data_IF_897361619543
#
_entry.id   IF_897361619543
#
_cell.length_a   1.000
_cell.length_b   1.000
_cell.length_c   1.000
_cell.angle_alpha   90.00
_cell.angle_beta   90.00
_cell.angle_gamma   90.00
#
_symmetry.space_group_name_H-M   'P 1'
#
loop_
_entity.id
_entity.type
_entity.pdbx_description
1 polymer ?
#
# COMPACT_ATOMS: atom_id res chain seq x y z
N UNK A 1 32.92 23.02 -30.53
CA UNK A 1 32.63 22.62 -29.77
C UNK A 1 31.62 21.42 -29.75
N UNK A 2 32.26 20.32 -29.46
CA UNK A 2 31.42 19.12 -29.21
C UNK A 2 30.43 19.02 -27.76
N UNK A 3 29.26 18.86 -28.13
CA UNK A 3 28.04 18.74 -27.18
C UNK A 3 28.33 17.49 -26.97
N UNK A 4 28.68 17.44 -25.64
CA UNK A 4 28.30 15.90 -24.14
C UNK A 4 27.08 15.75 -24.18
N UNK A 5 26.13 14.95 -25.19
CA UNK A 5 25.10 13.89 -24.56
C UNK A 5 25.69 12.52 -23.46
N UNK A 6 25.37 13.39 -22.28
CA UNK A 6 25.43 12.34 -21.06
C UNK A 6 24.06 11.27 -21.18
N UNK A 7 24.19 10.86 -22.30
CA UNK A 7 22.58 9.75 -22.37
C UNK A 7 23.12 8.72 -21.29
N UNK A 8 23.24 9.21 -20.20
CA UNK A 8 23.38 8.00 -18.81
C UNK A 8 21.85 7.63 -18.64
N UNK A 9 21.57 6.23 -19.47
CA UNK A 9 21.05 5.15 -19.28
C UNK A 9 20.66 4.70 -17.69
N UNK A 10 19.79 5.83 -16.98
CA UNK A 10 19.89 4.99 -15.27
C UNK A 10 18.58 4.02 -15.56
N UNK A 11 19.36 2.51 -15.51
CA UNK A 11 18.72 1.55 -15.56
C UNK A 11 18.31 1.55 -13.83
N UNK A 12 17.39 1.37 -13.69
CA UNK A 12 16.96 1.31 -12.21
C UNK A 12 16.51 -0.37 -11.75
N UNK A 13 17.71 -1.04 -12.11
CA UNK A 13 17.63 -2.31 -12.31
C UNK A 13 18.23 -2.71 -10.26
N UNK A 14 17.76 -3.13 -9.59
CA UNK A 14 17.60 -3.55 -8.20
C UNK A 14 19.07 -4.28 -7.95
N UNK A 15 19.76 -3.75 -7.11
CA UNK A 15 21.11 -4.82 -6.58
C UNK A 15 20.09 -5.91 -5.21
N UNK A 16 20.51 -6.76 -5.42
CA UNK A 16 19.71 -7.79 -4.26
C UNK A 16 20.79 -8.15 -3.30
N UNK A 17 21.00 -7.58 -2.02
CA UNK A 17 21.85 -8.41 -1.04
C UNK A 17 20.99 -8.91 0.13
N UNK A 18 21.68 -10.32 0.12
CA UNK A 18 21.21 -11.11 1.60
C UNK A 18 21.15 -10.36 2.76
N UNK A 19 20.70 -10.29 3.83
CA UNK A 19 20.55 -9.17 4.92
C UNK A 19 20.59 -10.35 6.40
N UNK A 20 19.62 -10.95 6.62
CA UNK A 20 19.74 -12.01 7.78
C UNK A 20 18.92 -12.67 7.54
N UNK A 21 19.02 -14.01 7.33
CA UNK A 21 18.16 -15.19 8.01
C UNK A 21 17.54 -15.74 9.33
N UNK A 22 16.75 -16.16 9.31
CA UNK A 22 16.08 -16.56 11.05
C UNK A 22 14.87 -17.51 11.00
N UNK A 23 15.11 -17.95 12.38
CA UNK A 23 14.44 -19.22 12.34
C UNK A 23 13.35 -18.60 14.20
N UNK A 24 12.57 -19.16 14.26
CA UNK A 24 11.91 -19.10 15.77
C UNK A 24 10.52 -19.62 15.72
N UNK A 25 10.30 -20.39 16.93
CA UNK A 25 9.34 -21.13 17.32
C UNK A 25 8.51 -19.97 18.15
N UNK A 26 7.17 -20.09 17.93
CA UNK A 26 6.35 -19.66 18.86
C UNK A 26 5.36 -20.16 18.93
N UNK A 27 3.98 -19.90 19.93
CA UNK A 27 2.98 -20.55 20.03
C UNK A 27 1.79 -20.30 19.61
N UNK A 28 1.35 -21.07 18.50
CA UNK A 28 -0.01 -21.12 17.97
C UNK A 28 -1.10 -21.25 18.82
N UNK A 29 -1.96 -19.86 18.94
CA UNK A 29 -2.89 -20.02 20.13
C UNK A 29 -4.02 -20.74 19.72
N UNK A 30 -4.16 -21.29 17.94
CA UNK A 30 -5.31 -21.30 17.89
C UNK A 30 -5.28 -22.96 17.66
N UNK A 31 -4.15 -23.51 17.31
CA UNK A 31 -3.70 -24.76 17.09
C UNK A 31 -3.25 -25.59 18.61
N UNK A 32 -2.84 -24.64 19.20
CA UNK A 32 -2.01 -24.95 20.49
C UNK A 32 -0.89 -25.78 20.37
N UNK A 33 0.03 -25.76 19.05
CA UNK A 33 1.20 -26.23 19.13
C UNK A 33 2.78 -25.55 18.79
N UNK A 34 3.40 -25.91 19.08
CA UNK A 34 4.70 -25.10 18.82
C UNK A 34 4.82 -24.69 17.09
N UNK A 35 5.01 -24.11 16.49
CA UNK A 35 4.85 -23.78 15.04
C UNK A 35 6.78 -23.16 14.76
N UNK A 36 7.09 -23.30 14.14
CA UNK A 36 8.16 -23.00 13.48
C UNK A 36 8.24 -21.91 12.28
N UNK A 37 8.81 -20.41 12.61
CA UNK A 37 8.88 -19.59 11.55
C UNK A 37 9.97 -19.47 11.03
N UNK A 38 10.30 -19.65 9.52
CA UNK A 38 11.78 -19.21 8.72
C UNK A 38 11.49 -18.18 8.13
N UNK A 39 12.24 -17.46 7.99
CA UNK A 39 12.26 -15.70 6.78
C UNK A 39 13.78 -15.77 6.83
N UNK A 40 13.79 -15.10 5.86
CA UNK A 40 14.79 -14.46 4.76
C UNK A 40 14.79 -13.13 4.61
N UNK A 41 15.60 -11.90 5.04
CA UNK A 41 15.34 -10.90 4.97
C UNK A 41 16.47 -10.19 3.74
N UNK A 42 16.26 -9.70 2.32
CA UNK A 42 16.64 -9.45 1.44
C UNK A 42 16.80 -7.32 1.41
N UNK A 43 18.04 -6.78 0.82
CA UNK A 43 17.66 -5.43 0.86
C UNK A 43 18.01 -5.06 -0.78
N UNK A 44 16.79 -3.94 -1.07
CA UNK A 44 16.98 -3.53 -2.64
C UNK A 44 17.67 -2.04 -2.43
N UNK A 45 18.34 -1.78 -2.93
CA UNK A 45 18.58 -0.33 -3.49
C UNK A 45 17.85 0.08 -5.19
N UNK A 46 17.29 1.38 -4.75
CA UNK A 46 17.33 1.93 -6.25
C UNK A 46 18.14 3.22 -6.00
N UNK A 47 18.96 3.17 -7.25
CA UNK A 47 19.45 4.42 -7.59
C UNK A 47 19.43 5.46 -7.75
N UNK A 48 19.50 6.60 -6.92
CA UNK A 48 19.34 7.79 -7.00
C UNK A 48 17.76 8.69 -6.01
N UNK A 49 17.54 7.39 -5.60
CA UNK A 49 16.50 8.06 -4.05
C UNK A 49 17.42 7.43 -2.92
N UNK A 50 17.31 8.63 -2.42
CA UNK A 50 18.19 8.38 -0.61
C UNK A 50 17.14 7.52 0.40
N UNK A 51 17.10 6.33 -0.08
CA UNK A 51 16.09 5.36 0.65
C UNK A 51 16.48 4.22 0.29
N UNK A 52 16.10 3.27 1.44
CA UNK A 52 16.38 1.65 1.20
C UNK A 52 14.76 0.84 1.27
N UNK A 53 15.04 -0.13 0.69
CA UNK A 53 13.81 -1.16 0.42
C UNK A 53 14.33 -2.64 1.33
N UNK A 54 13.62 -3.15 1.82
CA UNK A 54 13.71 -4.67 2.07
C UNK A 54 12.70 -5.42 1.25
N UNK A 55 12.76 -6.62 1.20
CA UNK A 55 11.76 -7.73 1.32
C UNK A 55 12.41 -8.94 2.17
N UNK A 56 10.96 -9.67 2.68
CA UNK A 56 11.15 -10.88 3.79
C UNK A 56 10.42 -11.63 3.21
N UNK A 57 10.84 -12.75 3.05
CA UNK A 57 10.38 -14.13 2.75
C UNK A 57 9.76 -14.60 3.53
N UNK A 58 9.19 -15.37 3.90
CA UNK A 58 8.50 -15.99 5.51
C UNK A 58 7.94 -16.99 5.10
N UNK A 59 8.17 -17.93 5.67
CA UNK A 59 7.15 -19.90 5.50
C UNK A 59 7.20 -20.11 6.77
N UNK A 60 6.06 -20.65 6.82
CA UNK A 60 5.60 -21.37 7.92
C UNK A 60 3.95 -22.11 7.63
N UNK A 61 3.25 -23.02 8.17
CA UNK A 61 1.58 -23.24 8.18
C UNK A 61 1.55 -23.83 6.78
N UNK A 62 2.27 -24.42 6.27
CA UNK A 62 2.51 -24.77 4.29
C UNK A 62 2.36 -23.40 3.61
N UNK A 63 2.24 -22.53 3.87
CA UNK A 63 2.53 -21.18 3.37
C UNK A 63 3.93 -20.42 3.07
N UNK A 64 3.85 -20.01 1.71
CA UNK A 64 5.36 -18.87 1.79
C UNK A 64 4.44 -17.44 1.23
N UNK A 65 4.89 -16.43 2.02
CA UNK A 65 4.37 -15.42 2.13
C UNK A 65 5.63 -14.05 2.10
N UNK A 66 5.52 -12.87 1.07
CA UNK A 66 6.42 -12.05 1.06
C UNK A 66 5.94 -10.53 1.67
N UNK A 67 7.00 -10.03 2.33
CA UNK A 67 6.47 -8.62 2.96
C UNK A 67 7.44 -7.49 2.18
N UNK A 68 7.09 -6.37 2.57
CA UNK A 68 8.03 -5.16 1.78
C UNK A 68 8.15 -4.28 2.36
N UNK A 69 9.08 -3.44 2.43
CA UNK A 69 9.46 -2.47 3.44
C UNK A 69 10.19 -1.35 3.28
N UNK A 70 9.88 0.19 3.52
CA UNK A 70 10.84 1.16 2.44
C UNK A 70 11.30 2.05 3.67
N UNK A 71 12.08 2.49 3.88
CA UNK A 71 12.64 3.67 4.88
C UNK A 71 13.87 4.65 4.45
N UNK A 72 14.28 5.66 5.38
CA UNK A 72 15.57 6.43 5.04
C UNK A 72 16.31 5.02 5.71
N UNK A 73 16.54 4.17 6.35
CA UNK A 73 17.28 3.25 6.99
C UNK A 73 16.95 2.28 6.96
N UNK A 74 18.23 0.93 6.30
CA UNK A 74 17.87 -0.17 6.23
C UNK A 74 16.91 -1.06 7.52
N UNK A 75 17.85 -0.67 8.64
CA UNK A 75 17.03 -1.14 9.44
C UNK A 75 15.36 -1.36 9.59
N UNK A 76 14.73 -0.01 9.45
CA UNK A 76 13.77 0.80 9.36
C UNK A 76 12.88 -0.20 8.74
N UNK A 77 13.76 -0.56 6.82
CA UNK A 77 13.09 -1.14 6.45
C UNK A 77 13.01 -2.72 6.18
N UNK A 78 13.71 -3.34 7.31
CA UNK A 78 13.94 -4.63 7.62
C UNK A 78 12.58 -4.67 8.20
N UNK A 79 12.04 -3.89 9.42
CA UNK A 79 11.63 -4.19 10.08
C UNK A 79 10.19 -4.32 9.88
N UNK A 80 10.01 -3.30 9.13
CA UNK A 80 8.52 -3.34 8.07
C UNK A 80 8.18 -4.24 7.17
N UNK A 81 9.33 -4.67 6.79
CA UNK A 81 9.27 -5.75 5.88
C UNK A 81 9.03 -7.55 5.85
N UNK A 82 9.52 -7.46 7.24
CA UNK A 82 8.84 -8.59 8.52
C UNK A 82 7.39 -8.50 8.87
N UNK A 83 7.13 -7.31 9.49
CA UNK A 83 5.95 -6.98 9.85
C UNK A 83 5.03 -7.56 8.80
N UNK A 84 5.03 -6.76 7.78
CA UNK A 84 4.22 -7.22 6.47
C UNK A 84 4.05 -8.48 6.41
N UNK A 85 5.34 -9.47 6.57
CA UNK A 85 5.07 -10.68 5.84
C UNK A 85 4.43 -11.67 7.14
N UNK A 86 4.77 -11.16 8.52
CA UNK A 86 4.44 -11.97 9.40
C UNK A 86 2.46 -11.77 9.32
N UNK A 87 2.25 -10.31 9.16
CA UNK A 87 0.85 -10.10 9.03
C UNK A 87 0.08 -11.29 7.53
N UNK A 88 1.01 -11.07 6.67
CA UNK A 88 0.26 -11.83 5.29
C UNK A 88 -0.04 -13.72 5.32
N UNK A 89 1.44 -14.09 6.65
CA UNK A 89 1.01 -15.50 6.75
C UNK A 89 0.17 -15.60 7.82
N UNK A 90 -0.51 -14.97 9.09
CA UNK A 90 -1.21 -14.68 9.33
C UNK A 90 -3.15 -14.53 8.55
N UNK A 91 -3.10 -14.31 7.67
CA UNK A 91 -4.33 -13.68 6.54
C UNK A 91 -3.76 -15.32 6.34
N UNK A 92 -2.93 -15.96 5.69
CA UNK A 92 -3.08 -17.01 4.93
C UNK A 92 -3.88 -18.26 6.13
N UNK A 93 -3.06 -18.06 7.42
CA UNK A 93 -3.29 -19.15 8.23
C UNK A 93 -5.13 -19.32 8.72
N UNK A 94 -5.45 -17.91 9.01
CA UNK A 94 -6.77 -17.76 8.79
C UNK A 94 -7.89 -17.55 8.41
N UNK A 95 -7.27 -17.63 6.88
CA UNK A 95 -8.59 -18.18 5.71
C UNK A 95 -8.16 -19.65 5.28
N UNK A 96 -7.11 -20.53 5.99
CA UNK A 96 -7.27 -21.76 5.62
C UNK A 96 -7.87 -22.58 6.84
N UNK A 97 -7.91 -22.17 8.07
CA UNK A 97 -7.76 -22.88 8.97
C UNK A 97 -9.00 -23.23 10.04
N UNK A 98 -10.14 -21.99 9.64
CA UNK A 98 -11.78 -21.48 10.04
C UNK A 98 -10.93 -21.27 11.42
N UNK A 99 -10.28 -20.56 11.55
CA UNK A 99 -9.86 -20.18 12.79
C UNK A 99 -10.49 -18.34 13.24
N UNK A 100 -11.32 -17.91 12.27
CA UNK A 100 -12.23 -16.79 12.08
C UNK A 100 -13.29 -17.01 11.05
N UNK A 101 -14.17 -18.51 10.97
CA UNK A 101 -14.97 -18.93 10.69
C UNK A 101 -16.39 -17.90 9.69
N UNK A 102 -16.47 -16.86 10.80
CA UNK A 102 -17.24 -15.93 11.29
C UNK A 102 -17.08 -14.73 9.93
N UNK A 103 -15.99 -14.87 9.51
CA UNK A 103 -15.66 -13.68 8.75
C UNK A 103 -14.84 -13.79 7.45
N UNK A 104 -14.93 -15.13 7.27
CA UNK A 104 -14.88 -15.29 5.52
C UNK A 104 -13.88 -14.85 4.97
N UNK A 105 -12.24 -14.71 5.75
CA UNK A 105 -11.40 -13.88 5.13
C UNK A 105 -10.71 -14.51 3.69
N UNK A 106 -11.11 -13.42 3.00
CA UNK A 106 -10.39 -13.78 1.00
C UNK A 106 -9.98 -12.39 1.16
N UNK A 107 -8.89 -11.55 1.39
CA UNK A 107 -7.95 -10.70 1.42
C UNK A 107 -7.75 -9.98 2.61
N UNK A 108 -6.39 -9.10 2.10
CA UNK A 108 -5.96 -8.44 3.67
C UNK A 108 -6.22 -7.41 4.20
N UNK A 109 -7.31 -6.79 3.49
CA UNK A 109 -7.83 -5.68 3.76
C UNK A 109 -8.43 -5.57 5.32
N UNK A 110 -7.90 -4.48 5.94
CA UNK A 110 -7.96 -4.45 7.08
C UNK A 110 -7.23 -5.54 8.10
N UNK A 111 -6.18 -6.05 7.48
CA UNK A 111 -5.28 -6.69 8.29
C UNK A 111 -4.19 -5.53 8.45
N UNK A 112 -3.20 -5.56 10.04
CA UNK A 112 -2.02 -5.26 10.27
C UNK A 112 -1.65 -5.45 11.23
N UNK A 113 -0.45 -5.54 11.31
CA UNK A 113 1.04 -5.74 11.95
C UNK A 113 1.67 -4.67 12.62
N UNK A 114 1.89 -4.63 14.13
CA UNK A 114 2.35 -3.63 14.45
C UNK A 114 3.16 -4.19 16.13
N UNK A 115 4.09 -3.46 16.86
CA UNK A 115 4.68 -3.91 17.61
C UNK A 115 3.92 -4.00 18.93
N UNK A 116 2.78 -3.04 19.31
CA UNK A 116 2.14 -3.75 20.09
C UNK A 116 0.30 -3.92 19.75
N UNK A 117 -0.50 -4.63 20.35
CA UNK A 117 -1.75 -5.05 19.52
C UNK A 117 -2.52 -3.94 19.26
N UNK A 118 -2.57 -3.04 20.45
CA UNK A 118 -2.96 -1.30 20.53
C UNK A 118 -2.92 -0.81 19.18
N UNK A 119 -1.74 -0.92 18.58
CA UNK A 119 -1.59 -0.27 17.44
C UNK A 119 -1.50 -0.87 16.78
N UNK A 120 -1.65 -2.43 16.21
CA UNK A 120 -2.20 -2.92 15.05
C UNK A 120 -3.51 -2.71 14.75
N UNK A 121 -4.62 -2.83 16.17
CA UNK A 121 -6.22 -3.05 15.96
C UNK A 121 -5.91 -0.74 15.10
N UNK A 122 -5.37 -0.09 15.31
CA UNK A 122 -5.32 1.04 14.90
C UNK A 122 -4.85 1.11 13.56
N UNK A 123 -3.99 0.39 13.37
CA UNK A 123 -3.62 0.38 11.89
C UNK A 123 -4.72 -0.13 10.95
N UNK A 124 -5.15 -1.73 11.67
CA UNK A 124 -6.34 -2.35 10.57
C UNK A 124 -7.47 -1.51 10.85
N UNK A 125 -7.66 -0.36 11.74
CA UNK A 125 -9.09 0.41 11.58
C UNK A 125 -8.82 0.79 10.17
N UNK A 126 -7.51 2.16 10.47
CA UNK A 126 -7.00 2.88 9.53
C UNK A 126 -6.91 2.61 8.12
N UNK A 127 -6.39 1.45 7.81
CA UNK A 127 -6.31 1.31 6.43
C UNK A 127 -7.68 0.42 5.84
N UNK A 128 -8.79 -0.63 7.26
CA UNK A 128 -10.32 -0.14 6.48
C UNK A 128 -10.92 0.69 6.16
N UNK A 129 -10.92 2.12 6.59
CA UNK A 129 -11.40 3.08 6.51
C UNK A 129 -10.62 3.81 5.31
N UNK A 130 -9.33 3.53 5.06
CA UNK A 130 -8.69 4.02 3.68
C UNK A 130 -9.09 3.47 2.47
N UNK A 131 -9.59 2.24 2.55
CA UNK A 131 -9.73 1.13 1.57
C UNK A 131 -11.23 1.94 0.96
N UNK A 132 -12.16 1.88 2.05
CA UNK A 132 -13.64 2.39 2.16
C UNK A 132 -14.10 4.01 1.42
N UNK A 133 -13.12 4.73 2.09
CA UNK A 133 -12.83 6.13 1.52
C UNK A 133 -12.37 6.40 0.16
N UNK A 134 -11.47 5.45 -0.19
CA UNK A 134 -11.00 5.47 -1.70
C UNK A 134 -12.20 5.48 -2.75
N UNK A 135 -12.81 3.88 -2.21
CA UNK A 135 -13.68 3.52 -3.50
C UNK A 135 -14.58 4.84 -3.56
N UNK A 136 -15.31 5.07 -2.25
CA UNK A 136 -16.74 6.39 -2.47
C UNK A 136 -15.84 7.41 -2.72
N UNK A 137 -14.60 8.39 -3.03
CA UNK A 137 -13.94 9.06 -3.71
C UNK A 137 -13.60 9.09 -4.95
N UNK A 138 -13.41 7.70 -5.40
CA UNK A 138 -13.24 7.13 -6.84
C UNK A 138 -14.16 7.35 -7.95
N UNK A 139 -15.69 7.18 -7.26
CA UNK A 139 -16.72 7.15 -7.94
C UNK A 139 -17.72 8.71 -7.63
N UNK A 140 -16.94 9.41 -6.92
CA UNK A 140 -17.16 10.90 -6.78
C UNK A 140 -15.61 12.03 -7.32
N UNK A 141 -16.08 12.57 -8.03
CA UNK A 141 -14.78 13.50 -8.62
C UNK A 141 -14.74 14.38 -8.58
N UNK A 142 -16.00 15.48 -7.32
CA UNK A 142 -15.73 16.50 -6.90
C UNK A 142 -15.39 16.53 -5.19
N UNK A 143 -14.95 15.20 -5.19
CA UNK A 143 -14.25 15.24 -3.58
C UNK A 143 -12.85 15.58 -3.44
N UNK A 144 -11.95 15.46 -4.18
CA UNK A 144 -10.88 15.59 -4.28
C UNK A 144 -10.26 17.17 -4.34
N UNK A 145 -9.56 17.29 -3.67
CA UNK A 145 -8.63 18.69 -3.05
C UNK A 145 -7.11 18.77 -3.59
N UNK A 146 -5.98 19.02 -4.81
CA UNK A 146 -5.16 19.49 -4.58
C UNK A 146 -4.56 19.75 -3.69
N UNK A 147 -3.37 19.28 -3.14
CA UNK A 147 -2.16 19.54 -1.92
C UNK A 147 -1.06 19.90 -2.37
N UNK A 148 0.38 20.66 -1.58
CA UNK A 148 0.93 20.85 -2.04
C UNK A 148 1.66 19.72 -0.96
N UNK A 149 3.11 19.27 -1.03
CA UNK A 149 3.88 18.13 -0.08
C UNK A 149 4.36 19.20 0.71
N UNK A 150 4.28 18.81 2.21
CA UNK A 150 4.76 19.01 3.18
C UNK A 150 6.04 18.42 3.44
N UNK A 151 6.82 18.99 4.61
CA UNK A 151 7.87 18.48 5.39
C UNK A 151 9.10 18.22 4.30
N UNK A 152 10.65 18.40 4.63
CA UNK A 152 11.53 18.54 4.39
C UNK A 152 12.16 17.15 3.65
N UNK A 153 11.88 15.98 4.20
CA UNK A 153 12.08 14.68 3.93
C UNK A 153 11.07 14.50 2.40
N UNK A 154 9.94 14.58 2.70
CA UNK A 154 8.87 14.42 1.74
C UNK A 154 9.23 15.15 0.00
N UNK A 155 9.47 16.51 0.60
CA UNK A 155 9.72 17.90 -0.96
C UNK A 155 11.15 16.89 -1.51
N UNK A 156 11.91 16.69 -0.66
CA UNK A 156 13.73 15.81 -1.15
C UNK A 156 12.99 14.12 -1.64
N UNK A 157 12.21 13.71 -1.27
CA UNK A 157 11.99 12.43 -2.32
C UNK A 157 11.26 13.38 -3.76
N UNK A 158 9.96 13.82 -3.30
CA UNK A 158 9.42 14.63 -4.51
C UNK A 158 10.77 15.12 -5.83
N UNK A 159 11.73 15.67 -5.51
CA UNK A 159 12.33 16.24 -6.23
C UNK A 159 13.51 15.22 -6.56
N UNK A 160 13.51 14.25 -6.07
CA UNK A 160 14.80 13.68 -6.96
C UNK A 160 13.64 11.98 -7.69
N UNK A 161 12.49 12.15 -7.56
CA UNK A 161 11.18 11.42 -8.41
C UNK A 161 11.32 12.51 -9.26
N UNK A 162 10.85 13.59 -9.62
CA UNK A 162 10.93 14.76 -10.56
C UNK A 162 12.17 14.82 -11.62
N UNK A 163 13.49 14.41 -11.21
CA UNK A 163 14.02 14.86 -11.75
C UNK A 163 14.34 13.47 -12.61
N UNK A 164 13.40 12.47 -12.33
CA UNK A 164 13.80 11.36 -13.47
C UNK A 164 12.40 11.58 -14.25
N UNK A 165 11.50 10.35 -15.12
CA UNK A 165 10.65 10.30 -16.21
C UNK A 165 9.13 10.57 -15.43
N UNK A 166 9.33 10.54 -14.00
CA UNK A 166 7.95 11.13 -13.30
C UNK A 166 7.29 12.13 -12.45
N UNK A 167 6.16 12.47 -12.85
CA UNK A 167 5.92 13.80 -12.20
C UNK A 167 4.78 13.54 -11.12
N UNK A 168 4.82 14.06 -10.01
CA UNK A 168 4.52 13.84 -8.49
C UNK A 168 2.95 14.44 -8.32
N UNK A 169 2.16 14.34 -7.84
CA UNK A 169 0.98 15.58 -7.02
C UNK A 169 0.22 14.50 -6.14
N UNK A 170 -0.39 15.38 -5.23
CA UNK A 170 -1.27 14.78 -3.95
C UNK A 170 -2.39 15.64 -4.01
N UNK A 171 -3.57 14.56 -3.26
CA UNK A 171 -4.52 15.44 -3.26
C UNK A 171 -5.35 14.56 -1.42
N UNK A 172 -5.70 15.59 -1.14
CA UNK A 172 -7.06 15.65 0.08
C UNK A 172 -8.20 15.39 -0.16
N UNK A 173 -8.69 14.23 0.24
CA UNK A 173 -10.46 13.50 0.34
C UNK A 173 -10.75 13.68 1.77
N UNK A 174 -11.47 14.69 1.92
CA UNK A 174 -11.76 14.61 3.38
C UNK A 174 -13.63 13.95 3.75
N UNK A 175 -13.26 13.51 4.92
CA UNK A 175 -14.52 12.12 5.19
C UNK A 175 -15.33 13.29 6.23
N UNK A 176 -16.67 13.43 6.21
CA UNK A 176 -17.82 14.40 6.68
C UNK A 176 -17.36 13.37 8.06
N UNK A 177 -17.42 11.70 8.59
CA UNK A 177 -17.79 11.08 9.68
C UNK A 177 -15.95 11.82 9.84
N UNK A 178 -15.54 11.95 9.80
CA UNK A 178 -14.20 11.91 10.65
C UNK A 178 -12.66 11.14 10.07
N UNK A 179 -11.68 12.80 9.93
CA UNK A 179 -10.18 12.73 8.90
C UNK A 179 -10.36 12.66 7.70
N UNK A 180 -9.24 12.63 7.04
CA UNK A 180 -8.89 12.57 5.50
C UNK A 180 -8.29 11.52 4.77
N UNK A 181 -8.38 11.31 3.85
CA UNK A 181 -7.73 10.41 2.76
C UNK A 181 -6.65 11.22 2.11
N UNK A 182 -5.24 10.39 2.22
CA UNK A 182 -4.25 11.24 1.58
C UNK A 182 -3.84 10.71 0.41
N UNK A 183 -3.62 11.19 -0.98
CA UNK A 183 -3.48 10.14 -2.04
C UNK A 183 -2.12 10.70 -2.77
N UNK A 184 -1.31 10.00 -3.32
CA UNK A 184 -0.05 10.45 -4.12
C UNK A 184 0.16 9.86 -5.36
N UNK A 185 -0.17 10.46 -6.56
CA UNK A 185 0.10 10.08 -7.98
C UNK A 185 1.43 10.56 -8.40
N UNK A 186 2.11 9.28 -9.22
CA UNK A 186 3.04 10.03 -10.00
C UNK A 186 2.50 9.04 -11.44
N UNK A 187 2.80 9.94 -12.57
CA UNK A 187 2.64 9.25 -13.95
C UNK A 187 3.90 9.85 -14.24
N UNK A 188 3.76 9.03 -15.22
CA UNK A 188 4.97 8.85 -16.30
C UNK A 188 4.52 8.68 -17.83
N UNK A 189 4.78 9.52 -18.97
CA UNK A 189 4.57 8.96 -20.18
C UNK A 189 5.29 8.06 -21.17
N UNK A 190 6.45 6.90 -19.57
CA UNK A 190 6.58 5.72 -20.30
C UNK A 190 6.41 4.76 -19.24
N UNK A 191 6.12 4.78 -17.93
CA UNK A 191 5.07 3.72 -17.36
C UNK A 191 3.99 3.78 -16.94
N UNK A 192 3.37 4.87 -17.09
CA UNK A 192 1.77 4.84 -16.73
C UNK A 192 1.81 5.31 -15.43
N UNK A 193 1.34 5.23 -14.45
CA UNK A 193 1.24 5.86 -13.20
C UNK A 193 0.97 4.43 -12.30
N UNK A 194 1.68 5.68 -11.24
CA UNK A 194 1.54 4.84 -9.59
C UNK A 194 0.57 5.49 -8.45
N UNK A 195 -0.44 4.92 -8.14
CA UNK A 195 -1.03 5.45 -6.90
C UNK A 195 -0.84 4.88 -5.77
N UNK A 196 -1.27 5.84 -5.12
CA UNK A 196 -1.26 5.18 -3.58
C UNK A 196 -1.82 6.21 -2.34
N UNK A 197 -2.30 5.73 -1.35
CA UNK A 197 -3.43 6.42 -0.83
C UNK A 197 -2.86 6.62 0.78
N UNK A 198 -3.48 7.29 1.93
CA UNK A 198 -3.25 6.79 3.29
C UNK A 198 -4.60 7.55 4.15
N UNK A 199 -5.17 6.97 4.72
CA UNK A 199 -5.95 7.99 5.94
C UNK A 199 -5.15 7.97 7.13
N UNK A 200 -5.95 9.04 7.58
CA UNK A 200 -5.73 9.25 8.62
C UNK A 200 -6.83 10.01 9.85
N UNK A 201 -7.26 10.01 10.78
CA UNK A 201 -7.93 10.40 11.52
C UNK A 201 -7.35 12.08 12.41
N UNK A 202 -8.23 12.88 12.20
CA UNK A 202 -8.02 14.34 12.45
C UNK A 202 -7.20 14.43 14.06
N UNK A 203 -7.16 13.77 14.82
CA UNK A 203 -6.64 13.62 16.52
C UNK A 203 -5.20 12.80 16.12
N UNK A 204 -4.77 12.57 14.86
CA UNK A 204 -3.39 12.00 14.68
C UNK A 204 -2.58 12.65 13.97
N UNK A 205 -3.14 13.52 12.59
CA UNK A 205 -2.65 13.93 11.85
C UNK A 205 -1.19 14.89 11.86
N UNK A 206 0.02 14.25 11.61
CA UNK A 206 0.96 14.94 11.44
C UNK A 206 1.38 15.06 9.83
N UNK A 207 1.09 16.04 8.93
CA UNK A 207 1.04 16.37 7.68
C UNK A 207 2.32 15.66 7.04
N UNK A 208 3.17 16.31 7.90
CA UNK A 208 4.65 15.94 7.44
C UNK A 208 5.37 14.69 7.41
N UNK A 209 4.89 14.09 8.29
CA UNK A 209 4.79 12.78 8.59
C UNK A 209 3.77 11.55 7.22
N UNK A 210 2.59 12.06 7.32
CA UNK A 210 2.35 11.43 5.81
C UNK A 210 2.73 11.66 5.01
N UNK A 211 3.07 12.92 4.34
CA UNK A 211 3.88 13.14 3.06
C UNK A 211 5.01 12.41 3.00
N UNK A 212 5.89 11.94 3.60
CA UNK A 212 7.14 11.45 4.00
C UNK A 212 6.50 9.71 3.54
N UNK A 213 5.63 9.38 4.27
CA UNK A 213 5.11 7.95 4.41
C UNK A 213 4.71 7.45 2.93
N UNK A 214 3.70 8.37 2.31
CA UNK A 214 3.08 8.37 1.14
C UNK A 214 4.23 8.79 -0.38
N UNK A 215 5.09 9.30 0.40
CA UNK A 215 6.19 9.58 -0.93
C UNK A 215 6.89 8.32 -0.92
N UNK A 216 7.49 7.67 -0.01
CA UNK A 216 8.40 6.61 0.19
C UNK A 216 7.55 5.35 -0.34
N UNK A 217 5.68 5.15 -0.41
CA UNK A 217 5.61 4.24 -0.81
C UNK A 217 5.17 3.71 -2.34
N UNK A 218 4.96 5.23 -2.63
CA UNK A 218 5.26 5.71 -4.25
C UNK A 218 6.80 4.92 -4.76
N UNK A 219 6.91 5.90 -3.99
CA UNK A 219 8.88 4.89 -4.39
C UNK A 219 8.88 3.20 -4.69
N UNK A 220 8.63 3.31 -3.17
CA UNK A 220 8.19 1.17 -2.94
C UNK A 220 7.74 0.99 -4.59
N UNK A 221 6.22 1.54 -5.11
CA UNK A 221 5.76 0.54 -6.11
C UNK A 221 6.42 1.07 -7.35
N UNK A 222 6.92 2.14 -7.88
CA UNK A 222 8.11 1.79 -9.00
C UNK A 222 9.01 0.77 -8.72
N UNK A 223 9.88 0.69 -7.75
CA UNK A 223 10.75 -0.41 -7.40
C UNK A 223 9.97 -1.71 -7.69
N UNK A 224 9.12 -1.93 -7.14
CA UNK A 224 8.36 -3.76 -7.14
C UNK A 224 7.41 -3.88 -8.52
N UNK A 225 6.87 -2.58 -9.25
CA UNK A 225 6.41 -2.30 -10.37
C UNK A 225 6.67 -1.80 -11.86
N UNK A 226 7.59 -0.97 -11.92
CA UNK A 226 8.81 -1.06 -13.25
C UNK A 226 9.43 -2.27 -13.43
N UNK A 227 9.84 -2.92 -12.89
CA UNK A 227 10.64 -4.36 -12.86
C UNK A 227 9.71 -5.39 -13.12
N UNK A 228 8.57 -5.36 -13.57
CA UNK A 228 7.34 -6.21 -14.32
C UNK A 228 7.26 -5.81 -15.30
N UNK A 229 7.76 -6.66 -16.24
CA UNK A 229 7.64 -6.67 -17.61
C UNK A 229 5.99 -7.25 -17.88
N UNK A 230 5.10 -6.09 -17.78
CA UNK A 230 3.75 -6.27 -18.41
C UNK A 230 3.62 -6.55 -19.67
N UNK A 231 3.34 -7.91 -20.05
CA UNK A 231 3.33 -8.48 -21.72
C UNK A 231 2.33 -7.66 -22.42
N UNK A 232 2.36 -7.12 -23.44
CA UNK A 232 1.79 -5.72 -24.08
C UNK A 232 0.55 -6.44 -24.37
N UNK A 233 0.15 -7.85 -24.41
CA UNK A 233 -1.32 -8.74 -24.56
C UNK A 233 -1.83 -8.50 -23.36
N UNK A 234 -0.94 -8.52 -22.20
CA UNK A 234 -1.88 -8.37 -20.92
C UNK A 234 -3.32 -7.67 -20.96
N UNK A 235 -4.25 -8.44 -20.03
CA UNK A 235 -5.18 -7.44 -20.24
C UNK A 235 -5.86 -7.55 -18.38
N UNK A 236 -6.57 -6.77 -18.18
CA UNK A 236 -7.16 -6.74 -16.61
C UNK A 236 -8.29 -8.15 -16.77
N UNK A 237 -8.07 -9.04 -16.21
CA UNK A 237 -9.17 -10.34 -15.94
C UNK A 237 -10.71 -9.66 -14.93
N UNK A 238 -11.49 -10.57 -15.07
CA UNK A 238 -12.52 -10.28 -14.78
C UNK A 238 -13.05 -10.09 -13.60
N UNK A 239 -12.12 -11.47 -12.40
CA UNK A 239 -11.58 -11.50 -11.27
C UNK A 239 -10.41 -11.66 -10.61
N UNK A 240 -9.56 -10.54 -10.79
CA UNK A 240 -8.52 -10.26 -10.38
C UNK A 240 -7.88 -10.66 -8.91
N UNK A 241 -6.47 -9.75 -8.96
CA UNK A 241 -5.53 -9.90 -7.32
C UNK A 241 -5.56 -8.38 -7.37
N UNK A 242 -4.96 -7.66 -6.51
CA UNK A 242 -4.28 -6.42 -6.13
C UNK A 242 -3.13 -6.09 -7.41
N UNK A 243 -2.32 -6.77 -7.41
CA UNK A 243 -1.08 -6.90 -8.86
C UNK A 243 -1.60 -6.45 -10.04
N UNK A 244 -3.07 -6.87 -10.08
CA UNK A 244 -3.26 -6.71 -11.71
C UNK A 244 -3.85 -5.27 -12.00
N UNK A 245 -4.46 -4.20 -10.79
CA UNK A 245 -4.96 -3.09 -11.09
C UNK A 245 -3.80 -2.29 -11.42
N UNK A 246 -2.60 -2.96 -10.26
CA UNK A 246 -1.39 -1.99 -10.29
C UNK A 246 -0.50 -2.35 -12.30
N UNK A 247 -1.20 -3.11 -12.22
CA UNK A 247 -0.42 -3.94 -13.65
C UNK A 247 -1.17 -2.72 -14.56
N UNK A 248 -2.63 -3.17 -14.37
CA UNK A 248 -2.95 -1.52 -16.01
C UNK A 248 -2.80 -0.83 -15.46
N UNK A 249 -2.46 0.02 -14.27
CA UNK A 249 -2.10 1.39 -14.46
C UNK A 249 -0.38 1.76 -15.13
N UNK A 250 0.18 1.00 -14.67
CA UNK A 250 1.44 0.91 -15.55
C UNK A 250 1.34 1.06 -16.44
N UNK A 251 0.54 0.75 -18.03
CA UNK A 251 0.30 1.15 -18.86
C UNK A 251 -0.15 2.55 -19.56
N UNK A 252 0.63 2.91 -19.95
CA UNK A 252 0.44 4.86 -20.69
C UNK A 252 -1.04 4.67 -20.87
N UNK A 253 -1.52 4.28 -21.96
CA UNK A 253 -2.58 4.30 -22.38
C UNK A 253 -3.87 4.05 -21.20
N UNK A 254 -3.85 4.10 -19.85
CA UNK A 254 -4.65 4.24 -19.21
C UNK A 254 -4.33 5.52 -18.19
N UNK A 255 -3.17 6.44 -18.45
CA UNK A 255 -2.89 7.53 -18.13
C UNK A 255 -4.37 8.16 -17.84
N UNK A 256 -5.17 8.28 -18.66
CA UNK A 256 -6.65 9.17 -18.72
C UNK A 256 -7.52 9.00 -17.81
N UNK A 257 -7.08 7.69 -17.41
CA UNK A 257 -7.93 7.36 -15.66
C UNK A 257 -8.11 8.39 -15.15
N UNK A 258 -7.22 9.00 -14.61
CA UNK A 258 -6.58 10.16 -14.02
C UNK A 258 -6.99 11.70 -13.93
N UNK A 259 -7.61 11.80 -15.71
CA UNK A 259 -7.42 13.25 -16.45
C UNK A 259 -8.73 14.16 -15.58
N UNK A 260 -9.41 13.80 -14.33
CA UNK A 260 -10.17 14.20 -13.41
C UNK A 260 -9.71 14.72 -12.19
N UNK A 261 -8.83 13.89 -12.14
CA UNK A 261 -7.92 15.03 -10.70
C UNK A 261 -7.27 16.37 -11.48
N UNK A 262 -6.78 16.44 -12.39
CA UNK A 262 -6.01 17.38 -13.06
C UNK A 262 -6.92 18.69 -12.85
N UNK A 263 -8.33 18.52 -12.65
CA UNK A 263 -9.10 19.26 -12.50
C UNK A 263 -9.56 19.57 -11.07
N UNK A 264 -8.81 18.99 -10.57
CA UNK A 264 -9.47 19.14 -9.07
C UNK A 264 -9.18 20.72 -8.39
N UNK A 265 -10.03 21.19 -7.36
CA UNK A 265 -9.87 22.43 -6.99
C UNK A 265 -8.45 22.51 -5.85
N UNK A 266 -7.84 23.50 -5.79
CA UNK A 266 -6.25 24.10 -4.77
C UNK A 266 -7.51 24.27 -3.22
N UNK A 267 -8.89 24.41 -3.20
CA UNK A 267 -9.16 25.42 -1.98
C UNK A 267 -10.04 24.37 -1.42
N UNK A 268 -11.11 23.96 -1.97
CA UNK A 268 -12.17 23.10 -0.91
C UNK A 268 -12.55 22.46 -1.92
N UNK A 269 -12.57 21.08 -1.32
CA UNK A 269 -13.43 20.44 -2.18
C UNK A 269 -14.75 19.52 -1.10
N UNK A 270 -15.40 19.07 -1.66
CA UNK A 270 -17.08 18.83 -1.00
C UNK A 270 -16.87 17.27 -0.26
N UNK A 271 -16.74 16.89 0.85
CA UNK A 271 -16.72 15.91 1.78
C UNK A 271 -17.33 14.80 1.31
N UNK A 272 -16.60 13.34 1.49
CA UNK A 272 -17.14 12.15 1.49
C UNK A 272 -17.81 11.53 2.55
N UNK A 273 -19.35 10.90 2.46
CA UNK A 273 -19.45 10.40 3.77
C UNK A 273 -19.56 8.85 3.38
N UNK A 274 -18.91 7.91 4.42
CA UNK A 274 -18.77 6.63 4.66
C UNK A 274 -20.12 6.15 5.87
N UNK A 275 -20.61 5.44 5.14
CA UNK A 275 -22.24 4.75 5.93
C UNK A 275 -21.39 3.77 6.84
N UNK A 276 -22.02 3.89 8.18
CA UNK A 276 -21.32 2.99 9.47
C UNK A 276 -20.36 3.33 9.55
N UNK A 277 -19.43 4.34 9.71
CA UNK A 277 -18.40 4.36 10.00
C UNK A 277 -18.50 3.57 11.61
N UNK A 278 -19.05 4.13 12.35
CA UNK A 278 -19.15 3.94 13.92
C UNK A 278 -19.10 2.05 14.28
N UNK A 279 -19.21 1.27 13.32
CA UNK A 279 -19.41 -0.22 13.07
C UNK A 279 -18.27 -0.92 13.12
N UNK A 280 -17.29 -0.38 12.75
CA UNK A 280 -16.20 -0.86 12.52
C UNK A 280 -15.70 -1.59 13.99
N UNK A 281 -15.43 -3.27 13.75
CA UNK A 281 -15.01 -3.89 14.91
C UNK A 281 -13.77 -4.24 14.87
N UNK A 282 -12.61 -4.25 16.00
CA UNK A 282 -11.30 -4.73 15.82
C UNK A 282 -10.84 -6.09 16.55
N UNK A 283 -10.24 -6.67 15.71
CA UNK A 283 -10.32 -8.32 16.59
C UNK A 283 -8.91 -8.38 16.97
N UNK A 284 -7.86 -8.98 17.68
CA UNK A 284 -6.74 -9.97 17.60
C UNK A 284 -6.97 -10.82 17.52
N UNK A 285 -5.86 -10.91 16.22
CA UNK A 285 -5.27 -12.06 15.37
C UNK A 285 -4.42 -12.79 16.49
N UNK A 286 -3.65 -12.35 16.25
CA UNK A 286 -1.99 -13.06 17.27
C UNK A 286 -1.55 -11.77 18.38
N UNK A 287 -1.63 -11.98 19.36
CA UNK A 287 -0.38 -11.17 20.41
C UNK A 287 0.73 -11.91 20.99
N UNK A 288 1.87 -12.25 20.65
CA UNK A 288 3.02 -13.25 20.99
C UNK A 288 4.47 -12.31 21.75
N UNK A 289 4.70 -13.02 22.52
CA UNK A 289 5.84 -12.25 22.82
C UNK A 289 6.87 -12.30 22.29
N UNK A 290 7.96 -11.00 21.37
CA UNK A 290 9.14 -11.42 20.57
C UNK A 290 8.58 -11.33 19.27
N UNK A 291 6.71 -11.30 18.75
CA UNK A 291 6.67 -11.08 17.68
C UNK A 291 5.74 -10.12 17.11
N UNK A 292 5.82 -9.26 16.06
CA UNK A 292 4.85 -7.86 16.09
C UNK A 292 3.02 -8.51 16.22
N UNK A 293 2.19 -7.93 16.81
CA UNK A 293 0.81 -7.91 17.27
C UNK A 293 0.20 -7.67 15.76
N UNK A 294 -1.05 -8.75 15.25
CA UNK A 294 -1.75 -8.98 14.64
C UNK A 294 -3.12 -8.35 15.00
N UNK A 295 -3.61 -7.33 14.00
CA UNK A 295 -4.89 -7.30 14.42
C UNK A 295 -5.53 -7.04 12.93
N UNK A 296 -7.26 -7.45 12.84
CA UNK A 296 -7.82 -7.49 11.82
C UNK A 296 -9.29 -6.76 11.99
N UNK A 297 -8.91 -5.79 10.87
CA UNK A 297 -10.83 -4.46 11.47
C UNK A 297 -11.85 -5.14 10.10
N UNK A 298 -13.04 -4.97 10.26
CA UNK A 298 -13.85 -5.33 10.34
C UNK A 298 -15.33 -4.90 9.89
N UNK A 299 -16.20 -4.57 8.71
CA UNK A 299 -17.44 -3.62 8.88
C UNK A 299 -18.60 -4.33 8.03
N UNK A 300 -19.33 -5.00 8.81
CA UNK A 300 -20.72 -5.65 8.10
C UNK A 300 -21.41 -4.95 6.59
N UNK A 301 -21.59 -3.62 7.14
CA UNK A 301 -22.08 -2.81 6.10
C UNK A 301 -21.03 -2.56 4.56
N UNK A 302 -19.65 -3.05 5.29
CA UNK A 302 -18.82 -2.61 3.49
C UNK A 302 -18.78 -3.84 3.16
N UNK A 303 -18.77 -3.51 1.64
CA UNK A 303 -18.45 -4.57 0.66
C UNK A 303 -17.15 -5.05 1.12
N UNK A 304 -16.94 -6.23 0.48
CA UNK A 304 -15.50 -6.94 0.62
C UNK A 304 -14.67 -6.22 -0.58
N UNK A 305 -13.18 -5.98 -0.41
CA UNK A 305 -12.82 -4.56 -1.74
C UNK A 305 -12.49 -5.95 -2.49
N UNK A 306 -12.63 -5.65 -3.82
CA UNK A 306 -13.16 -6.14 -5.24
C UNK A 306 -11.99 -6.07 -6.24
N UNK A 307 -11.41 -7.08 -6.92
CA UNK A 307 -9.88 -7.12 -7.92
C UNK A 307 -10.89 -6.87 -9.41
N UNK A 308 -10.14 -6.88 -10.51
CA UNK A 308 -10.38 -7.12 -12.07
C UNK A 308 -11.81 -6.08 -11.97
N UNK A 309 -12.25 -6.74 -13.66
CA UNK A 309 -13.20 -5.50 -13.92
C UNK A 309 -14.63 -5.58 -13.54
N UNK A 310 -14.57 -6.91 -12.19
CA UNK A 310 -15.66 -6.24 -11.75
C UNK A 310 -15.99 -4.63 -10.57
N UNK A 311 -14.90 -4.49 -10.75
CA UNK A 311 -14.88 -2.94 -10.12
C UNK A 311 -15.01 -1.78 -10.62
N UNK A 312 -15.29 -2.37 -11.78
CA UNK A 312 -15.80 -1.31 -13.10
C UNK A 312 -17.19 -1.02 -13.11
N UNK A 313 -17.79 0.36 -12.35
CA UNK A 313 -19.13 0.93 -12.23
C UNK A 313 -19.32 1.88 -13.69
N UNK A 314 -20.82 1.71 -13.87
CA UNK A 314 -21.24 2.89 -14.79
C UNK A 314 -20.66 4.09 -14.51
N UNK A 315 -20.95 4.77 -12.89
CA UNK A 315 -20.05 6.05 -12.15
C UNK A 315 -19.20 5.91 -12.41
N UNK A 316 -17.87 4.76 -12.68
CA UNK A 316 -16.12 4.86 -13.10
C UNK A 316 -15.86 4.14 -14.25
N UNK A 317 -15.61 4.34 -14.94
CA UNK A 317 -15.04 3.37 -15.92
C UNK A 317 -14.03 3.13 -16.05
N UNK A 318 -13.53 2.71 -14.87
CA UNK A 318 -11.85 2.88 -14.37
C UNK A 318 -11.64 1.58 -13.62
N UNK A 319 -10.91 0.77 -13.12
CA UNK A 319 -10.35 0.01 -11.88
C UNK A 319 -10.17 0.51 -10.47
N UNK A 320 -10.97 0.96 -9.44
CA UNK A 320 -9.89 1.45 -8.56
C UNK A 320 -8.81 1.32 -8.16
N UNK A 321 -7.54 2.57 -8.14
CA UNK A 321 -6.23 2.64 -8.62
C UNK A 321 -5.13 1.80 -7.09
N UNK A 322 -5.69 1.36 -6.38
CA UNK A 322 -5.03 0.69 -5.25
C UNK A 322 -4.36 -0.76 -5.85
N UNK A 323 -3.10 -0.68 -5.48
CA UNK A 323 -2.73 -2.21 -5.40
C UNK A 323 -2.18 -2.95 -3.67
#
# INVERSE_FOLDING_TARGET
MKSNEVNAKHSWQPTLRSLADGERYFYDPYTFKKEKIVWEITERTLQGLPMTFSKCDMHDFGHSVSGTGEALFLKSAAIKAFAEAWERLWVMRIGSTDVLPEYKIKSSNGFAAARTLTEAKLKSRDELIERAALLKAWSTPTAWQQINPVGFIAKALVHCLNRTDWTTSFYEVRIANGGSLFCGLLRSTKFGAIFDCLYKSESTINIAAIFSKLTRSLARSINTQINRTVEDTWVLPTVGKPEDHGAFYTKVENLSAFDFLDKSPRRTSAPIALDDFNRIRSIKVIDTSGFPAVAFSHNDAWPPFQWGKQTITKENPWPHPLA
#
